data_IF_753374803492
#
_entry.id   IF_753374803492
#
_cell.length_a   1.000
_cell.length_b   1.000
_cell.length_c   1.000
_cell.angle_alpha   90.00
_cell.angle_beta   90.00
_cell.angle_gamma   90.00
#
_symmetry.space_group_name_H-M   'P 1'
#
loop_
_entity.id
_entity.type
_entity.pdbx_description
1 polymer ?
#
# COMPACT_ATOMS: atom_id res chain seq x y z
N UNK A 1 9.64 16.96 -12.60
CA UNK A 1 9.35 17.08 -11.03
C UNK A 1 9.62 15.58 -10.54
N UNK A 2 10.37 14.96 -9.67
CA UNK A 2 10.06 13.74 -8.89
C UNK A 2 9.36 13.66 -7.82
N UNK A 3 8.71 12.88 -8.06
CA UNK A 3 7.61 12.30 -6.45
C UNK A 3 8.33 12.37 -5.38
N UNK A 4 7.30 12.37 -4.13
CA UNK A 4 8.35 12.44 -2.93
C UNK A 4 7.84 10.79 -2.60
N UNK A 5 8.21 10.02 -1.51
CA UNK A 5 7.98 8.95 -1.45
C UNK A 5 6.31 9.24 -0.33
N UNK A 6 6.55 10.12 0.69
CA UNK A 6 5.35 10.93 1.12
C UNK A 6 3.88 10.91 0.37
N UNK A 7 4.80 11.66 -0.81
CA UNK A 7 3.54 11.68 -1.77
C UNK A 7 2.56 10.59 -2.29
N UNK A 8 3.74 9.37 -2.90
CA UNK A 8 2.75 8.10 -3.29
C UNK A 8 2.35 7.62 -2.12
N UNK A 9 2.90 7.50 -0.69
CA UNK A 9 1.91 7.10 0.23
C UNK A 9 0.51 7.95 0.21
N UNK A 10 0.54 9.24 0.46
CA UNK A 10 -0.98 10.18 0.81
C UNK A 10 -1.37 9.41 -0.58
N UNK A 11 -1.23 9.41 -1.81
CA UNK A 11 -2.11 8.76 -2.78
C UNK A 11 -2.85 7.90 -2.80
N UNK A 12 -1.67 6.72 -2.20
CA UNK A 12 -2.69 5.28 -1.71
C UNK A 12 -3.46 5.46 -0.78
N UNK A 13 -3.13 6.18 0.53
CA UNK A 13 -3.70 6.08 1.54
C UNK A 13 -5.25 6.51 1.04
N UNK A 14 -5.26 7.77 0.03
CA UNK A 14 -6.81 8.35 -0.41
C UNK A 14 -7.60 7.49 -1.04
N UNK A 15 -6.84 6.62 -2.42
CA UNK A 15 -7.51 5.42 -3.35
C UNK A 15 -7.56 4.01 -3.02
N UNK A 16 -6.54 3.71 -2.18
CA UNK A 16 -6.73 2.21 -2.59
C UNK A 16 -7.22 1.98 -0.68
N UNK A 17 -8.03 1.28 -0.82
CA UNK A 17 -8.86 0.26 0.41
C UNK A 17 -8.81 -0.89 0.13
N UNK A 18 -8.30 -1.52 1.69
CA UNK A 18 -8.60 -3.16 2.07
C UNK A 18 -10.21 -3.36 1.86
N UNK A 19 -11.03 -3.94 1.07
CA UNK A 19 -11.92 -4.21 0.49
C UNK A 19 -12.89 -4.91 1.94
N UNK A 20 -12.00 -5.96 2.66
CA UNK A 20 -12.60 -6.45 3.83
C UNK A 20 -12.74 -5.56 5.14
N UNK A 21 -11.49 -4.84 5.00
CA UNK A 21 -11.22 -4.52 6.24
C UNK A 21 -12.41 -2.45 6.33
N UNK A 22 -12.23 -2.20 5.16
CA UNK A 22 -12.83 -0.87 4.67
C UNK A 22 -11.80 0.05 5.04
N UNK A 23 -10.56 0.13 5.55
CA UNK A 23 -9.73 0.94 5.89
C UNK A 23 -8.56 1.28 4.55
N UNK A 24 -8.05 2.01 4.46
CA UNK A 24 -6.84 1.98 3.37
C UNK A 24 -5.40 1.48 3.98
N UNK A 25 -4.98 1.04 2.82
CA UNK A 25 -4.27 0.48 3.35
C UNK A 25 -2.35 0.71 3.76
N UNK A 26 -2.48 1.95 3.42
CA UNK A 26 -1.50 2.84 4.44
C UNK A 26 -1.46 2.71 5.52
N UNK A 27 -2.80 2.70 6.28
CA UNK A 27 -2.73 2.96 7.51
C UNK A 27 -3.31 1.76 8.48
N UNK A 28 -3.36 0.41 7.32
CA UNK A 28 -3.46 -0.97 7.96
C UNK A 28 -1.61 -1.47 8.19
N UNK A 29 -0.74 -0.17 7.68
CA UNK A 29 0.55 -1.34 7.67
C UNK A 29 0.79 -2.23 6.49
N UNK A 30 0.40 -2.32 5.59
CA UNK A 30 0.17 -3.53 4.32
C UNK A 30 1.09 -2.62 3.44
N UNK A 31 1.74 -1.29 3.53
CA UNK A 31 3.03 -0.51 2.20
C UNK A 31 3.73 -0.74 3.55
N UNK A 32 4.95 -1.36 3.12
CA UNK A 32 6.25 -1.44 3.53
C UNK A 32 7.62 -0.12 3.31
N UNK A 33 7.59 -0.58 2.12
CA UNK A 33 8.50 0.78 1.75
C UNK A 33 7.79 0.94 0.43
N UNK A 34 7.95 2.45 0.04
CA UNK A 34 8.09 3.19 -1.20
C UNK A 34 9.37 3.63 -1.67
N UNK A 35 10.14 3.54 -2.84
CA UNK A 35 11.28 4.23 -2.86
C UNK A 35 10.68 4.68 -4.13
N UNK A 36 11.24 6.11 -4.82
CA UNK A 36 10.99 6.88 -6.16
C UNK A 36 12.47 7.00 -6.33
N UNK A 37 12.96 6.58 -7.80
CA UNK A 37 13.70 6.64 -8.37
C UNK A 37 13.42 7.59 -9.53
N UNK A 38 14.31 7.91 -10.74
CA UNK A 38 14.16 8.41 -11.61
C UNK A 38 13.94 7.52 -12.55
N UNK A 39 12.48 7.80 -13.24
CA UNK A 39 11.71 7.69 -13.28
C UNK A 39 10.93 5.99 -13.50
N UNK A 40 11.05 5.54 -11.85
CA UNK A 40 10.33 4.48 -11.45
C UNK A 40 10.34 4.79 -9.99
N UNK A 41 8.32 4.07 -9.84
CA UNK A 41 8.34 3.97 -8.28
C UNK A 41 8.47 2.17 -7.96
N UNK A 42 8.73 1.82 -6.82
CA UNK A 42 8.63 0.70 -6.27
C UNK A 42 7.96 1.08 -4.96
N UNK A 43 7.15 0.06 -4.68
CA UNK A 43 6.67 -0.49 -3.75
C UNK A 43 6.47 -1.71 -3.12
N UNK A 44 7.06 -2.03 -2.14
CA UNK A 44 7.09 -2.86 -1.72
C UNK A 44 6.06 -2.88 -0.29
N UNK A 45 4.79 -4.17 -0.52
CA UNK A 45 4.10 -4.17 0.19
C UNK A 45 3.69 -5.54 0.52
N UNK A 46 3.01 -5.83 1.30
CA UNK A 46 2.20 -6.99 2.25
C UNK A 46 0.47 -6.87 1.58
N UNK A 47 0.12 -8.65 2.25
CA UNK A 47 -1.36 -8.96 2.96
C UNK A 47 -1.12 -9.02 4.04
N UNK A 48 -2.84 -9.06 4.79
CA UNK A 48 -2.69 -9.29 5.95
C UNK A 48 -2.89 -11.26 6.22
N UNK A 49 -3.24 -11.93 4.86
CA UNK A 49 -3.21 -12.87 5.07
C UNK A 49 -3.11 -13.26 3.39
N UNK A 50 -2.38 -14.64 3.07
CA UNK A 50 -1.90 -15.33 1.84
C UNK A 50 -3.00 -15.94 1.17
N UNK A 51 -4.35 -16.28 1.78
CA UNK A 51 -5.20 -17.28 1.62
C UNK A 51 -6.80 -15.95 1.14
N UNK A 52 -6.44 -14.76 1.20
CA UNK A 52 -7.63 -14.17 1.32
C UNK A 52 -7.49 -13.47 -0.54
N UNK A 53 -8.57 -13.87 -1.09
CA UNK A 53 -8.30 -13.83 -2.84
C UNK A 53 -9.02 -12.45 -3.22
N UNK A 54 -9.50 -11.62 -2.31
CA UNK A 54 -9.62 -9.85 -2.44
C UNK A 54 -8.63 -9.48 -2.30
N UNK A 55 -8.08 -9.88 -1.26
CA UNK A 55 -6.67 -9.35 -1.51
C UNK A 55 -5.32 -9.03 -2.36
N UNK A 56 -6.05 -10.31 -2.93
CA UNK A 56 -4.93 -10.45 -3.97
C UNK A 56 -5.10 -9.47 -5.44
N UNK A 57 -6.01 -8.54 -5.31
CA UNK A 57 -6.43 -7.55 -5.86
C UNK A 57 -5.39 -6.49 -5.50
N UNK A 58 -5.22 -5.88 -4.31
CA UNK A 58 -4.59 -5.28 -4.24
C UNK A 58 -3.40 -4.78 -4.68
N UNK A 59 -2.43 -5.70 -4.95
CA UNK A 59 -1.49 -4.85 -5.62
C UNK A 59 -1.21 -4.20 -7.07
N UNK A 60 -2.79 -4.77 -7.95
CA UNK A 60 -2.74 -4.12 -9.14
C UNK A 60 -3.46 -3.13 -8.71
N UNK A 61 -4.43 -2.92 -7.75
CA UNK A 61 -4.88 -1.46 -7.84
C UNK A 61 -3.74 -0.38 -7.69
N UNK A 62 -2.79 -0.62 -6.47
CA UNK A 62 -1.65 -0.27 -6.42
C UNK A 62 -1.01 0.51 -7.73
N UNK A 63 -0.05 -0.65 -8.28
CA UNK A 63 -0.16 -0.51 -9.49
C UNK A 63 -0.54 0.74 -10.73
N UNK A 64 -2.22 0.19 -10.69
CA UNK A 64 -3.00 1.37 -11.46
C UNK A 64 -3.22 2.38 -11.14
N UNK A 65 -3.48 2.79 -9.34
CA UNK A 65 -3.43 4.00 -9.27
C UNK A 65 -1.95 5.06 -9.60
N UNK A 66 -1.36 4.27 -9.48
CA UNK A 66 0.32 5.26 -9.54
C UNK A 66 0.45 5.67 -10.60
N UNK A 67 0.23 4.44 -11.40
CA UNK A 67 0.09 4.61 -13.19
C UNK A 67 -0.45 5.98 -13.17
N UNK A 68 -1.96 5.73 -13.20
CA UNK A 68 -2.62 6.67 -13.50
C UNK A 68 -2.53 8.16 -13.03
N UNK A 69 -1.56 8.05 -11.77
CA UNK A 69 -1.22 9.12 -10.88
C UNK A 69 -0.01 10.21 -11.30
N UNK A 70 0.97 9.25 -11.53
CA UNK A 70 2.06 9.32 -11.96
C UNK A 70 2.85 8.92 -13.42
N UNK A 71 2.28 9.10 -14.64
CA UNK A 71 2.23 8.63 -15.93
C UNK A 71 3.08 9.01 -16.49
N UNK A 72 4.60 9.42 -16.15
CA UNK A 72 5.85 9.75 -16.49
C UNK A 72 6.48 8.52 -16.01
N UNK A 73 6.49 7.65 -14.86
CA UNK A 73 6.63 6.66 -14.16
C UNK A 73 6.87 5.43 -14.35
N UNK A 74 7.49 4.42 -14.24
CA UNK A 74 7.35 3.25 -14.19
C UNK A 74 6.79 2.85 -12.97
N UNK A 75 5.85 1.82 -12.53
CA UNK A 75 5.36 1.33 -11.18
C UNK A 75 5.91 -0.43 -11.23
N UNK A 76 6.37 -0.23 -10.06
CA UNK A 76 6.57 -1.20 -10.02
C UNK A 76 6.32 -2.23 -8.45
N UNK A 77 5.65 -2.80 -8.76
CA UNK A 77 4.73 -3.52 -7.15
C UNK A 77 5.20 -4.62 -6.49
N UNK A 78 5.88 -4.67 -5.33
CA UNK A 78 6.52 -5.78 -5.44
C UNK A 78 5.72 -6.50 -3.73
N UNK A 79 5.18 -7.83 -3.73
CA UNK A 79 4.51 -8.25 -2.76
C UNK A 79 5.38 -9.20 -2.12
N UNK A 80 5.62 -8.96 -0.85
CA UNK A 80 6.74 -9.62 -0.01
C UNK A 80 6.08 -10.05 1.47
N UNK A 81 6.65 -11.12 1.90
CA UNK A 81 5.79 -11.73 2.98
C UNK A 81 6.72 -11.46 4.46
N UNK A 82 7.98 -11.10 4.12
CA UNK A 82 8.99 -11.17 5.31
C UNK A 82 8.91 -9.10 5.63
N UNK A 83 9.20 -8.63 6.59
CA UNK A 83 8.86 -9.32 8.10
C UNK A 83 7.05 -9.91 7.98
N UNK A 84 6.72 -10.67 8.74
CA UNK A 84 4.83 -10.92 8.56
C UNK A 84 4.02 -9.79 8.87
N UNK A 85 3.05 -9.63 8.30
CA UNK A 85 2.10 -8.43 8.91
C UNK A 85 2.14 -8.87 10.23
N UNK A 86 1.31 -7.54 11.14
CA UNK A 86 0.83 -7.93 12.18
C UNK A 86 0.22 -6.40 12.52
N UNK A 87 -0.99 -6.92 13.43
CA UNK A 87 -1.62 -5.46 13.67
C UNK A 87 -1.14 -4.27 14.40
N UNK A 88 -0.11 -4.62 15.36
CA UNK A 88 0.77 -3.65 15.38
C UNK A 88 1.34 -2.89 14.56
N UNK A 89 1.19 -2.98 13.31
CA UNK A 89 1.82 -2.56 11.91
C UNK A 89 0.82 -1.22 11.52
N UNK A 90 -0.92 -1.83 12.28
CA UNK A 90 -1.55 -0.56 11.99
C UNK A 90 -1.43 0.75 12.91
N UNK A 91 -1.41 2.04 11.79
CA UNK A 91 -1.21 3.27 12.43
C UNK A 91 -2.33 3.32 13.81
N UNK A 92 -1.67 3.81 15.02
CA UNK A 92 -2.29 4.51 15.98
C UNK A 92 -3.95 4.28 16.09
N UNK A 93 -4.75 5.07 15.28
CA UNK A 93 -6.04 5.41 14.92
C UNK A 93 -6.68 4.06 14.83
N UNK A 94 -6.60 3.26 13.54
CA UNK A 94 -7.21 2.21 12.97
C UNK A 94 -6.89 1.32 13.83
N UNK A 95 -5.80 0.89 14.50
CA UNK A 95 -5.87 0.14 15.61
C UNK A 95 -6.84 0.70 16.77
N UNK A 96 -7.17 1.95 16.54
CA UNK A 96 -8.10 1.94 18.13
C UNK A 96 -9.36 1.72 17.35
N UNK A 97 -9.88 1.54 16.38
CA UNK A 97 -10.91 1.12 15.59
C UNK A 97 -11.51 -0.30 15.87
N UNK A 98 -10.50 -0.76 15.93
CA UNK A 98 -10.78 -2.13 16.18
C UNK A 98 -10.23 -2.49 17.55
N UNK A 99 -10.08 -2.27 18.38
CA UNK A 99 -9.97 -2.71 19.77
C UNK A 99 -11.56 -2.15 20.33
N UNK A 100 -12.00 -2.90 21.21
CA UNK A 100 -13.56 -3.30 21.43
C UNK A 100 -13.08 -2.48 22.62
#
# INVERSE_FOLDING_TARGET
MRPSPEEVRSILRDRVVDPELGVNIVDLGLVYEVRVEEGRILVDMTLTTPACPLAALLPAQVEEVLREQFSSHEVEVNLVWEPRWTPERMSEEVRRMFEA
#
